data_IF_059258587887
#
_entry.id   IF_059258587887
#
_cell.length_a   1.000
_cell.length_b   1.000
_cell.length_c   1.000
_cell.angle_alpha   90.00
_cell.angle_beta   90.00
_cell.angle_gamma   90.00
#
_symmetry.space_group_name_H-M   'P 1'
#
loop_
_entity.id
_entity.type
_entity.pdbx_description
1 polymer ?
#
# COMPACT_ATOMS: atom_id res chain seq x y z
N UNK A 1 -2.89 -15.90 -10.78
CA UNK A 1 -2.34 -16.84 -10.24
C UNK A 1 -2.25 -17.58 -8.71
N UNK A 2 -2.51 -17.97 -8.05
CA UNK A 2 -2.78 -18.35 -6.49
C UNK A 2 -1.36 -18.98 -6.02
N UNK A 3 -0.35 -19.20 -6.67
CA UNK A 3 1.20 -19.65 -6.09
C UNK A 3 0.98 -20.76 -4.83
N UNK A 4 1.40 -20.71 -3.91
CA UNK A 4 1.25 -21.62 -3.31
C UNK A 4 0.78 -21.11 -2.47
N UNK A 5 -0.67 -20.79 -1.93
CA UNK A 5 -1.27 -20.25 -1.14
C UNK A 5 -1.24 -20.95 0.49
N UNK A 6 -1.05 -22.40 0.41
CA UNK A 6 -1.33 -22.96 1.88
C UNK A 6 -2.55 -23.75 2.08
N UNK A 7 -3.43 -23.82 3.15
CA UNK A 7 -4.19 -24.91 3.73
C UNK A 7 -5.60 -23.97 3.36
N UNK A 8 -5.72 -22.65 3.69
CA UNK A 8 -6.80 -21.46 3.52
C UNK A 8 -6.99 -21.29 2.24
N UNK A 9 -6.28 -21.76 1.01
CA UNK A 9 -6.93 -21.26 0.16
C UNK A 9 -8.01 -21.59 -0.57
N UNK A 10 -8.51 -22.86 -0.45
CA UNK A 10 -10.49 -22.77 -0.80
C UNK A 10 -11.13 -21.69 -0.47
N UNK A 11 -10.87 -21.33 0.76
CA UNK A 11 -11.53 -19.96 1.32
C UNK A 11 -10.99 -18.72 0.57
N UNK A 12 -9.86 -18.34 0.60
CA UNK A 12 -9.33 -17.11 0.03
C UNK A 12 -10.30 -16.82 -1.33
N UNK A 13 -9.85 -17.90 -2.29
CA UNK A 13 -10.68 -18.00 -3.53
C UNK A 13 -11.40 -18.04 -3.97
N UNK A 14 -12.50 -18.60 -2.97
CA UNK A 14 -14.06 -18.25 -2.78
C UNK A 14 -14.34 -16.44 -2.83
N UNK A 15 -13.90 -15.98 -1.35
CA UNK A 15 -14.01 -14.64 -1.77
C UNK A 15 -13.72 -13.74 -2.81
N UNK A 16 -12.67 -14.40 -3.47
CA UNK A 16 -12.28 -13.32 -4.67
C UNK A 16 -13.50 -13.87 -5.65
N UNK A 17 -13.42 -14.94 -5.88
CA UNK A 17 -14.37 -15.63 -7.20
C UNK A 17 -15.98 -14.95 -6.95
N UNK A 18 -16.16 -14.75 -5.99
CA UNK A 18 -17.89 -14.24 -5.57
C UNK A 18 -17.69 -13.04 -5.16
N UNK A 19 -16.55 -12.16 -5.18
CA UNK A 19 -16.35 -10.96 -5.23
C UNK A 19 -16.42 -10.00 -3.49
N UNK A 20 -16.74 -11.41 -2.84
CA UNK A 20 -16.33 -10.54 -1.44
C UNK A 20 -15.29 -10.06 -0.37
N UNK A 21 -13.94 -10.53 -1.63
CA UNK A 21 -12.54 -9.40 -1.56
C UNK A 21 -12.16 -9.30 -3.05
N UNK A 22 -11.45 -8.00 -3.20
CA UNK A 22 -10.90 -7.27 -4.55
C UNK A 22 -9.51 -7.79 -5.05
N UNK A 23 -9.18 -8.62 -6.16
CA UNK A 23 -7.76 -9.12 -6.05
C UNK A 23 -6.63 -7.60 -6.04
N UNK A 24 -5.79 -7.39 -4.95
CA UNK A 24 -4.85 -6.77 -4.97
C UNK A 24 -3.69 -6.91 -4.55
N UNK A 25 -3.34 -7.95 -5.24
CA UNK A 25 -1.58 -8.66 -5.30
C UNK A 25 -1.51 -8.47 -6.73
N UNK A 26 0.52 -7.90 -6.52
CA UNK A 26 0.72 -7.45 -7.90
C UNK A 26 2.00 -8.66 -8.04
N UNK A 27 1.94 -8.85 -9.50
CA UNK A 27 3.73 -10.05 -9.69
C UNK A 27 4.95 -9.77 -9.57
N UNK A 28 5.51 -10.69 -8.41
CA UNK A 28 6.86 -9.96 -8.11
C UNK A 28 7.86 -10.14 -8.95
N UNK A 29 7.24 -10.81 -10.26
CA UNK A 29 8.43 -11.10 -11.65
C UNK A 29 7.68 -11.10 -12.78
N UNK A 30 8.34 -10.77 -14.03
CA UNK A 30 7.24 -10.79 -15.14
C UNK A 30 7.66 -12.01 -15.86
N UNK A 31 5.94 -12.36 -16.10
CA UNK A 31 5.86 -13.46 -16.94
C UNK A 31 6.68 -13.56 -18.31
N UNK A 32 7.22 -14.44 -18.84
CA UNK A 32 7.54 -14.83 -19.96
C UNK A 32 6.64 -14.82 -21.41
N UNK A 33 6.83 -14.19 -22.17
CA UNK A 33 5.67 -13.71 -23.44
C UNK A 33 5.61 -15.42 -24.02
N UNK A 34 7.27 -16.20 -24.00
CA UNK A 34 7.39 -17.63 -24.57
C UNK A 34 8.69 -17.73 -24.25
N UNK A 35 8.92 -19.66 -24.48
CA UNK A 35 9.59 -20.11 -23.68
C UNK A 35 11.40 -19.08 -23.99
N UNK A 36 11.44 -18.86 -24.89
CA UNK A 36 12.27 -17.93 -25.42
C UNK A 36 12.61 -16.53 -24.80
N UNK A 37 11.44 -16.13 -24.43
CA UNK A 37 11.84 -14.58 -23.91
C UNK A 37 12.03 -14.55 -22.45
N UNK A 38 13.26 -15.98 -21.97
CA UNK A 38 13.79 -15.83 -20.89
C UNK A 38 14.98 -16.13 -21.19
N UNK A 39 16.09 -15.77 -20.13
CA UNK A 39 17.62 -16.23 -19.88
C UNK A 39 17.50 -17.00 -19.79
N UNK A 40 18.42 -17.89 -21.20
CA UNK A 40 18.59 -18.91 -21.41
C UNK A 40 19.59 -19.53 -20.35
N UNK A 41 19.99 -20.84 -20.26
CA UNK A 41 20.25 -21.78 -19.07
C UNK A 41 21.68 -21.67 -19.61
N UNK A 42 22.81 -21.78 -19.57
CA UNK A 42 24.10 -21.75 -19.86
C UNK A 42 24.75 -22.97 -19.38
N UNK A 43 24.87 -24.18 -20.58
CA UNK A 43 25.86 -25.44 -20.44
C UNK A 43 26.89 -25.57 -19.76
N UNK A 44 27.42 -24.63 -20.08
CA UNK A 44 29.22 -24.86 -19.41
C UNK A 44 28.99 -24.54 -18.51
N UNK A 45 30.41 -25.27 -17.07
CA UNK A 45 30.13 -24.98 -15.80
C UNK A 45 30.98 -23.89 -15.31
N UNK A 46 30.40 -22.83 -16.41
CA UNK A 46 31.00 -21.44 -16.11
C UNK A 46 29.63 -20.58 -16.62
N UNK A 47 28.99 -20.16 -15.86
CA UNK A 47 27.69 -18.98 -16.28
C UNK A 47 28.20 -17.32 -16.24
N UNK A 48 28.02 -16.97 -17.03
CA UNK A 48 28.36 -15.88 -17.58
C UNK A 48 27.36 -14.65 -17.68
N UNK A 49 26.48 -14.01 -16.16
CA UNK A 49 25.82 -13.16 -16.43
C UNK A 49 25.86 -11.52 -17.72
N UNK A 50 25.65 -12.04 -18.86
CA UNK A 50 25.81 -11.14 -20.14
C UNK A 50 24.45 -10.26 -20.22
N UNK A 51 23.48 -10.47 -19.48
CA UNK A 51 22.30 -9.10 -19.56
C UNK A 51 23.04 -8.18 -18.14
N UNK A 52 23.74 -8.56 -17.49
CA UNK A 52 24.14 -7.29 -16.33
C UNK A 52 22.70 -7.14 -15.65
N UNK A 53 22.84 -5.89 -15.31
CA UNK A 53 21.51 -5.09 -14.73
C UNK A 53 20.14 -5.28 -15.80
N UNK A 54 20.05 -5.52 -16.96
CA UNK A 54 19.13 -5.53 -18.19
C UNK A 54 17.97 -6.88 -17.58
N UNK A 55 17.81 -7.39 -16.61
CA UNK A 55 16.91 -7.99 -16.36
C UNK A 55 15.66 -7.86 -16.39
N UNK A 56 14.50 -8.65 -16.71
CA UNK A 56 13.29 -8.94 -16.18
C UNK A 56 12.82 -7.57 -16.86
N UNK A 57 11.97 -7.10 -16.25
CA UNK A 57 11.17 -5.65 -16.40
C UNK A 57 12.08 -4.31 -16.73
N UNK A 58 13.48 -4.43 -16.32
CA UNK A 58 14.80 -3.72 -16.48
C UNK A 58 15.47 -4.10 -18.03
N UNK A 59 15.22 -5.02 -19.16
CA UNK A 59 15.47 -5.01 -20.15
C UNK A 59 14.86 -3.79 -20.77
N UNK A 60 15.49 -3.10 -21.96
CA UNK A 60 15.11 -2.35 -22.90
C UNK A 60 13.80 -3.14 -23.93
N UNK A 61 13.78 -4.27 -23.82
CA UNK A 61 13.05 -5.20 -24.65
C UNK A 61 11.83 -6.10 -23.82
N UNK A 62 11.61 -5.57 -22.30
CA UNK A 62 10.72 -5.67 -21.45
C UNK A 62 9.12 -6.13 -21.54
N UNK A 63 9.19 -4.91 -22.98
CA UNK A 63 7.52 -4.78 -23.40
C UNK A 63 7.29 -6.34 -23.93
N UNK A 64 8.16 -6.28 -24.79
CA UNK A 64 8.56 -7.56 -26.08
C UNK A 64 8.32 -9.15 -25.51
N UNK A 65 9.22 -8.75 -24.33
CA UNK A 65 9.48 -10.30 -23.72
C UNK A 65 8.61 -11.07 -22.46
N UNK A 66 7.59 -9.66 -22.11
CA UNK A 66 6.84 -10.62 -21.10
C UNK A 66 5.28 -10.19 -21.14
N UNK A 67 4.65 -11.35 -20.95
CA UNK A 67 3.19 -11.40 -21.21
C UNK A 67 2.52 -11.12 -20.19
N UNK A 68 2.79 -10.90 -18.76
CA UNK A 68 2.26 -10.37 -17.73
C UNK A 68 3.51 -9.35 -17.32
N UNK A 69 3.58 -7.90 -17.10
CA UNK A 69 4.73 -7.09 -17.21
C UNK A 69 4.98 -7.06 -15.38
N UNK A 70 6.33 -7.24 -15.05
CA UNK A 70 6.07 -7.08 -13.32
C UNK A 70 5.65 -5.69 -12.44
N UNK A 71 5.02 -5.83 -11.48
CA UNK A 71 3.82 -5.32 -10.63
C UNK A 71 2.41 -5.40 -10.84
N UNK A 72 2.02 -6.08 -12.55
CA UNK A 72 1.03 -6.09 -12.77
C UNK A 72 -0.05 -7.11 -11.70
N UNK A 73 -1.17 -6.34 -11.85
CA UNK A 73 -2.41 -7.23 -10.95
C UNK A 73 -3.43 -6.45 -11.44
N UNK A 74 -4.78 -6.94 -11.70
CA UNK A 74 -5.90 -6.72 -11.26
C UNK A 74 -6.60 -6.34 -10.15
N UNK A 75 -7.70 -5.70 -10.09
CA UNK A 75 -8.91 -5.57 -9.45
C UNK A 75 -10.22 -5.30 -9.70
N UNK A 76 -11.10 -5.41 -9.23
CA UNK A 76 -12.91 -5.51 -9.51
C UNK A 76 -12.96 -3.80 -9.37
N UNK A 77 -11.97 -3.55 -9.03
CA UNK A 77 -12.48 -1.52 -9.16
C UNK A 77 -11.14 -1.21 -9.60
N UNK A 78 -11.46 0.08 -10.23
CA UNK A 78 -10.35 1.01 -11.02
C UNK A 78 -9.91 2.04 -10.11
N UNK A 79 -8.49 2.41 -10.28
CA UNK A 79 -7.62 3.73 -9.53
C UNK A 79 -7.53 4.64 -10.31
N UNK A 80 -7.79 5.99 -9.54
CA UNK A 80 -7.74 7.01 -10.16
C UNK A 80 -5.84 7.63 -9.25
N UNK A 81 -4.93 8.26 -10.32
CA UNK A 81 -3.28 8.82 -9.83
C UNK A 81 -3.81 10.08 -9.57
N UNK A 82 -3.79 11.11 -8.67
CA UNK A 82 -3.10 12.21 -8.62
C UNK A 82 -2.56 12.81 -9.16
N UNK A 83 -1.67 13.92 -8.99
CA UNK A 83 -0.27 14.51 -9.62
C UNK A 83 0.75 14.58 -7.97
N UNK A 84 2.05 13.88 -8.55
CA UNK A 84 2.77 13.31 -7.54
C UNK A 84 3.29 15.16 -7.14
N UNK A 85 3.25 15.01 -5.49
CA UNK A 85 4.12 16.70 -5.04
C UNK A 85 5.25 16.14 -4.11
N UNK A 86 6.23 17.18 -3.80
CA UNK A 86 7.22 17.46 -3.12
C UNK A 86 6.33 17.38 -1.97
N UNK A 87 6.96 16.76 -0.25
CA UNK A 87 6.57 16.73 0.99
C UNK A 87 7.84 17.62 1.60
N UNK A 88 7.59 18.81 2.46
CA UNK A 88 8.52 19.06 3.58
C UNK A 88 8.47 18.32 4.57
N UNK A 89 9.16 18.33 5.42
CA UNK A 89 9.53 18.37 6.68
C UNK A 89 9.55 16.50 7.26
N UNK A 90 9.99 15.61 5.98
CA UNK A 90 9.85 14.45 6.22
C UNK A 90 11.53 13.88 6.59
N UNK A 91 11.43 12.94 7.41
CA UNK A 91 12.97 12.33 8.04
C UNK A 91 13.83 11.75 6.67
N UNK A 92 13.49 11.81 5.33
CA UNK A 92 13.94 11.18 4.20
C UNK A 92 14.79 12.48 3.84
N UNK A 93 15.51 11.94 2.15
CA UNK A 93 15.94 13.28 1.91
C UNK A 93 15.11 13.75 0.94
N UNK A 94 14.03 13.33 0.20
CA UNK A 94 13.01 13.23 -0.60
C UNK A 94 11.71 12.84 -0.01
N UNK A 95 10.69 13.45 0.15
CA UNK A 95 9.50 12.80 0.10
C UNK A 95 8.37 12.99 -0.89
N UNK A 96 7.89 12.55 -1.51
CA UNK A 96 6.81 12.09 -2.65
C UNK A 96 5.35 12.32 -2.30
N UNK A 97 3.97 12.40 -2.18
CA UNK A 97 2.76 12.81 -1.88
C UNK A 97 2.29 12.43 -2.95
N UNK A 98 1.53 11.41 -3.08
CA UNK A 98 0.43 10.72 -4.21
C UNK A 98 -0.87 10.12 -3.98
N UNK A 99 -1.96 11.36 -4.18
CA UNK A 99 -2.95 10.70 -4.03
C UNK A 99 -3.73 9.71 -5.06
N UNK A 100 -4.34 8.60 -3.92
CA UNK A 100 -4.76 7.45 -4.97
C UNK A 100 -6.00 7.23 -4.81
N UNK A 101 -6.94 7.58 -5.70
CA UNK A 101 -8.17 7.34 -5.57
C UNK A 101 -9.31 6.48 -6.04
N UNK A 102 -10.48 5.52 -5.74
CA UNK A 102 -11.38 4.20 -6.05
C UNK A 102 -12.16 5.39 -6.59
N UNK A 103 -11.96 5.16 -8.10
CA UNK A 103 -12.67 5.91 -9.25
C UNK A 103 -13.77 4.56 -9.95
N UNK A 104 -14.20 3.46 -9.34
CA UNK A 104 -14.86 2.19 -9.65
C UNK A 104 -16.18 1.92 -8.97
N UNK A 105 -16.79 1.52 -8.77
CA UNK A 105 -17.84 0.81 -7.99
C UNK A 105 -17.86 -0.36 -6.84
N UNK A 106 -16.49 -0.54 -6.71
CA UNK A 106 -16.46 -1.85 -5.52
C UNK A 106 -14.93 -0.97 -4.80
N UNK A 107 -15.11 -1.46 -3.21
CA UNK A 107 -14.21 -1.47 -2.51
C UNK A 107 -12.69 -2.26 -2.64
N UNK A 108 -11.89 -1.62 -2.78
CA UNK A 108 -10.42 -2.29 -2.95
C UNK A 108 -9.60 -1.71 -2.86
N UNK A 109 -7.99 -2.34 -2.53
CA UNK A 109 -6.88 -1.55 -2.62
C UNK A 109 -5.89 -1.82 -3.72
N UNK A 110 -4.93 -0.25 -3.95
CA UNK A 110 -4.54 -0.57 -5.14
C UNK A 110 -2.97 -0.71 -4.30
N UNK A 111 -1.83 -0.88 -5.18
CA UNK A 111 -0.84 -0.85 -4.91
C UNK A 111 0.58 0.49 -5.99
N UNK A 112 0.16 1.14 -5.56
CA UNK A 112 1.19 2.41 -6.12
C UNK A 112 2.64 2.02 -6.40
N UNK A 113 3.44 2.10 -6.99
CA UNK A 113 4.71 1.65 -7.48
C UNK A 113 5.62 2.74 -8.15
N UNK A 114 6.67 3.01 -7.90
CA UNK A 114 7.59 4.35 -8.16
C UNK A 114 9.01 3.79 -9.10
N UNK A 115 8.99 4.10 -10.00
CA UNK A 115 10.36 3.84 -10.83
C UNK A 115 10.96 5.02 -11.27
N UNK A 116 12.28 5.20 -10.99
CA UNK A 116 13.34 6.42 -11.51
C UNK A 116 14.07 5.50 -12.48
N UNK A 117 14.01 6.75 -13.45
CA UNK A 117 14.55 6.82 -14.60
C UNK A 117 15.94 7.54 -14.16
N UNK A 118 17.42 7.72 -14.71
CA UNK A 118 18.67 8.51 -14.25
C UNK A 118 19.31 9.07 -15.66
N UNK A 119 18.20 10.13 -16.40
CA UNK A 119 18.70 10.49 -17.75
C UNK A 119 20.05 10.68 -18.24
N UNK A 120 20.75 11.39 -17.02
CA UNK A 120 22.25 11.77 -17.28
C UNK A 120 23.04 10.18 -17.19
N UNK A 121 22.64 9.33 -17.16
CA UNK A 121 23.28 8.20 -16.74
C UNK A 121 22.86 7.06 -18.01
N UNK A 122 24.00 6.66 -18.67
CA UNK A 122 24.14 5.58 -19.79
C UNK A 122 24.10 4.18 -19.78
N UNK A 123 24.82 4.00 -18.71
CA UNK A 123 24.84 2.30 -17.73
C UNK A 123 23.78 1.87 -17.35
N UNK A 124 22.38 2.44 -16.99
CA UNK A 124 21.51 1.94 -15.75
C UNK A 124 20.17 2.10 -16.40
N UNK A 125 19.47 0.53 -16.28
CA UNK A 125 18.14 0.92 -16.69
C UNK A 125 16.84 1.50 -16.75
N UNK A 126 16.30 2.28 -17.84
CA UNK A 126 15.76 3.20 -17.68
C UNK A 126 14.10 3.28 -16.57
N UNK A 127 14.15 1.91 -16.15
CA UNK A 127 13.34 1.63 -14.56
C UNK A 127 14.09 1.07 -13.84
N UNK A 128 13.84 1.96 -13.18
CA UNK A 128 14.34 1.11 -11.92
C UNK A 128 13.60 1.08 -9.84
N UNK A 129 12.67 0.26 -9.97
CA UNK A 129 11.18 0.39 -8.53
C UNK A 129 12.14 0.60 -7.45
N UNK A 130 11.90 2.23 -7.47
CA UNK A 130 12.58 2.66 -5.83
C UNK A 130 11.50 2.46 -4.80
N UNK A 131 10.52 2.59 -5.03
CA UNK A 131 9.11 2.63 -4.09
C UNK A 131 7.66 1.96 -4.30
N UNK A 132 6.76 1.60 -2.86
CA UNK A 132 5.80 1.21 -3.68
C UNK A 132 5.24 1.35 -2.21
N UNK A 133 3.51 1.73 -2.24
CA UNK A 133 2.81 1.67 -0.87
C UNK A 133 1.76 1.04 -1.27
N UNK A 134 0.78 0.62 -0.86
CA UNK A 134 -0.60 -0.30 -1.02
C UNK A 134 -1.54 0.58 0.15
N UNK A 135 -2.44 0.89 -0.33
CA UNK A 135 -3.65 2.16 0.29
C UNK A 135 -4.38 1.12 1.20
N UNK A 136 -5.01 1.60 2.17
CA UNK A 136 -6.13 0.89 2.69
C UNK A 136 -7.27 0.41 2.07
N UNK A 137 -8.21 -0.20 2.32
CA UNK A 137 -9.13 -0.74 2.01
C UNK A 137 -9.76 0.21 1.35
N UNK A 138 -10.38 1.18 0.01
CA UNK A 138 -10.58 2.36 -0.25
C UNK A 138 -12.31 1.57 -0.67
N UNK A 139 -13.51 2.73 0.09
CA UNK A 139 -14.96 2.36 -0.73
C UNK A 139 -15.01 3.32 -1.95
N UNK A 140 -15.33 2.80 -2.92
CA UNK A 140 -15.95 4.00 -4.21
C UNK A 140 -16.04 5.43 -4.11
N UNK A 141 -15.35 5.97 -4.28
CA UNK A 141 -15.18 7.95 -4.34
C UNK A 141 -14.02 8.09 -3.25
N UNK A 142 -13.46 7.22 -2.29
CA UNK A 142 -12.30 7.19 -1.38
C UNK A 142 -11.06 7.54 -1.73
N UNK A 143 -9.94 8.29 -1.47
CA UNK A 143 -9.16 8.49 -1.57
C UNK A 143 -8.34 8.47 -0.43
N UNK A 144 -6.51 8.07 -0.89
CA UNK A 144 -5.90 7.95 0.62
C UNK A 144 -4.35 8.79 -0.27
N UNK A 145 -3.97 9.70 0.31
CA UNK A 145 -2.31 10.03 -0.03
C UNK A 145 -1.42 9.37 0.74
N UNK A 146 -0.72 8.34 -0.32
CA UNK A 146 0.87 7.95 -0.08
C UNK A 146 1.90 8.28 0.17
N UNK A 147 2.36 8.61 0.90
CA UNK A 147 3.80 9.68 1.00
C UNK A 147 4.85 8.19 0.56
N UNK A 148 5.67 8.82 -0.38
CA UNK A 148 7.20 8.11 -0.50
C UNK A 148 8.29 8.24 0.18
N UNK A 149 9.12 8.13 0.34
CA UNK A 149 10.20 8.45 1.16
C UNK A 149 11.20 8.00 0.85
N UNK A 150 12.51 8.65 -0.20
CA UNK A 150 13.92 8.46 -0.62
C UNK A 150 15.15 9.16 -0.23
N UNK A 151 15.70 7.80 0.43
CA UNK A 151 17.00 8.63 1.11
C UNK A 151 18.43 8.54 -0.07
N UNK A 152 18.87 9.23 0.66
CA UNK A 152 20.54 9.12 -0.42
C UNK A 152 20.67 7.82 -1.58
N UNK A 153 20.47 7.06 -0.95
CA UNK A 153 20.59 5.71 -1.52
C UNK A 153 19.80 5.10 -2.78
N UNK A 154 18.58 5.37 -2.58
CA UNK A 154 17.28 5.25 -3.59
C UNK A 154 17.60 6.37 -4.85
N UNK A 155 18.15 7.89 -4.41
CA UNK A 155 18.37 8.35 -5.48
C UNK A 155 19.58 8.53 -6.22
N UNK A 156 20.39 7.40 -5.61
CA UNK A 156 22.20 7.28 -5.81
C UNK A 156 21.60 5.55 -7.50
N UNK A 157 23.00 5.56 -8.35
CA UNK A 157 23.63 4.29 -8.72
C UNK A 157 24.58 3.43 -8.54
N UNK A 158 25.03 3.07 -8.24
CA UNK A 158 26.17 2.06 -8.35
C UNK A 158 27.05 2.15 -10.19
N UNK A 159 27.82 2.82 -10.19
CA UNK A 159 28.64 2.40 -11.72
C UNK A 159 29.93 2.43 -11.45
N UNK A 160 30.96 1.86 -12.13
CA UNK A 160 32.10 1.79 -12.23
C UNK A 160 32.67 1.76 -10.74
N UNK A 161 31.68 0.78 -9.58
CA UNK A 161 33.03 1.05 -8.36
C UNK A 161 32.16 1.48 -7.32
N UNK A 162 31.75 3.02 -7.50
CA UNK A 162 31.40 3.69 -6.96
C UNK A 162 30.03 4.09 -6.45
N UNK A 163 29.15 5.00 -5.86
CA UNK A 163 28.45 5.48 -6.15
C UNK A 163 28.02 6.80 -6.35
N UNK A 164 27.03 6.89 -7.43
CA UNK A 164 27.29 8.48 -7.91
C UNK A 164 25.82 9.12 -7.35
N UNK A 165 26.12 10.31 -7.36
CA UNK A 165 25.19 11.47 -7.07
C UNK A 165 24.07 11.82 -8.22
N UNK A 166 23.37 11.92 -7.79
CA UNK A 166 22.40 12.09 -8.99
C UNK A 166 21.88 13.64 -9.15
N UNK A 167 22.19 13.76 -10.77
CA UNK A 167 21.82 14.90 -11.24
C UNK A 167 20.22 15.13 -12.49
N UNK A 168 19.56 15.04 -11.68
CA UNK A 168 18.22 14.82 -12.66
C UNK A 168 17.53 13.48 -12.46
N UNK A 169 16.71 13.06 -12.00
CA UNK A 169 15.64 11.75 -12.25
C UNK A 169 14.26 12.01 -12.36
N UNK A 170 13.92 11.11 -13.16
CA UNK A 170 12.58 10.91 -13.51
C UNK A 170 11.67 10.13 -12.54
N UNK A 171 10.72 10.31 -11.83
CA UNK A 171 10.12 9.53 -11.21
C UNK A 171 8.73 9.07 -11.85
N UNK A 172 8.55 7.84 -12.21
CA UNK A 172 7.30 7.65 -12.39
C UNK A 172 6.47 6.84 -11.54
N UNK A 173 5.24 7.14 -11.76
CA UNK A 173 4.26 6.29 -10.33
C UNK A 173 3.36 5.82 -11.38
N UNK A 174 2.84 4.68 -10.74
CA UNK A 174 1.73 3.64 -11.79
C UNK A 174 1.37 2.52 -10.89
N UNK A 175 1.00 1.82 -11.96
CA UNK A 175 0.16 0.51 -11.28
C UNK A 175 0.92 -0.97 -11.75
N UNK A 176 1.70 -0.46 -12.46
CA UNK A 176 2.73 -2.12 -13.08
C UNK A 176 4.04 -1.04 -13.72
N UNK A 177 5.16 -1.84 -13.85
CA UNK A 177 6.19 -1.34 -14.90
C UNK A 177 5.93 -1.19 -15.78
N UNK A 178 4.79 -1.08 -16.56
CA UNK A 178 3.92 -0.82 -17.77
C UNK A 178 2.77 0.13 -17.78
N UNK A 179 2.35 0.27 -16.74
CA UNK A 179 1.44 1.06 -16.41
C UNK A 179 1.60 2.14 -15.88
N UNK A 180 2.31 3.06 -16.41
CA UNK A 180 3.15 4.14 -15.46
C UNK A 180 2.06 5.82 -16.11
N UNK A 181 1.64 6.08 -15.24
CA UNK A 181 0.13 7.25 -15.37
C UNK A 181 0.97 8.81 -15.11
N UNK A 182 1.50 8.55 -14.04
CA UNK A 182 2.41 10.26 -13.38
C UNK A 182 3.64 10.45 -13.23
N UNK A 183 4.11 10.84 -13.36
CA UNK A 183 5.33 11.58 -13.57
C UNK A 183 6.01 13.05 -12.61
N UNK A 184 6.93 13.03 -12.18
CA UNK A 184 7.81 13.99 -11.08
C UNK A 184 9.58 13.95 -11.38
N UNK A 185 9.50 15.35 -12.45
CA UNK A 185 11.15 15.44 -12.16
C UNK A 185 11.87 16.11 -11.37
N UNK A 186 12.58 15.19 -10.53
CA UNK A 186 13.24 15.37 -9.33
C UNK A 186 14.35 15.92 -10.22
N UNK A 187 14.93 17.34 -9.91
CA UNK A 187 15.61 18.06 -10.25
C UNK A 187 16.95 18.72 -9.03
N UNK A 188 17.93 18.46 -8.75
CA UNK A 188 18.31 18.59 -7.38
C UNK A 188 18.40 20.39 -7.18
N UNK A 189 18.61 21.25 -8.01
CA UNK A 189 18.16 22.53 -7.99
C UNK A 189 17.08 22.55 -7.41
N UNK A 190 15.59 22.47 -8.37
CA UNK A 190 14.36 22.77 -7.80
C UNK A 190 13.98 21.86 -6.82
N UNK A 191 14.17 21.21 -6.65
CA UNK A 191 14.03 20.06 -5.46
C UNK A 191 14.03 20.78 -3.89
N UNK A 192 15.56 21.54 -4.15
CA UNK A 192 15.89 22.67 -2.82
C UNK A 192 14.82 23.16 -2.55
N UNK A 193 14.37 24.28 -3.80
CA UNK A 193 13.32 25.45 -3.90
C UNK A 193 12.24 25.04 -3.58
N UNK A 194 11.78 23.71 -4.07
CA UNK A 194 10.45 23.18 -3.47
C UNK A 194 9.98 23.24 -2.27
N UNK A 195 10.84 22.16 -1.77
CA UNK A 195 10.67 22.10 -0.40
C UNK A 195 10.28 23.03 0.50
N UNK A 196 11.49 24.45 0.18
CA UNK A 196 11.32 25.55 0.95
C UNK A 196 9.72 26.11 0.75
N UNK A 197 9.59 25.74 -0.59
CA UNK A 197 8.29 26.41 -0.63
C UNK A 197 6.98 25.93 -0.15
N UNK A 198 7.28 24.63 -0.24
CA UNK A 198 6.31 23.52 0.61
C UNK A 198 6.10 23.66 2.01
N UNK A 199 7.19 23.72 2.87
CA UNK A 199 7.25 23.88 4.11
C UNK A 199 6.81 25.60 4.31
N UNK A 200 6.57 26.41 3.34
CA UNK A 200 6.13 27.67 3.68
C UNK A 200 4.55 27.87 3.38
N UNK A 201 3.82 26.68 3.11
CA UNK A 201 2.47 26.38 3.02
C UNK A 201 1.95 26.88 4.39
N UNK A 202 0.80 27.60 4.68
CA UNK A 202 0.20 27.16 6.51
C UNK A 202 -0.53 26.00 6.74
N UNK A 203 -0.17 25.37 7.41
CA UNK A 203 -0.60 24.03 7.84
C UNK A 203 -2.14 24.16 8.37
N UNK A 204 -3.08 24.09 7.15
CA UNK A 204 -4.43 24.31 7.15
C UNK A 204 -5.10 23.10 8.61
N UNK A 205 -5.18 24.06 9.83
CA UNK A 205 -5.63 23.24 10.94
C UNK A 205 -6.78 22.53 11.19
N UNK A 206 -6.65 21.38 10.95
CA UNK A 206 -7.63 20.11 11.24
C UNK A 206 -8.86 21.01 12.74
N UNK A 207 -9.14 22.12 12.43
CA UNK A 207 -10.25 22.88 13.41
C UNK A 207 -11.55 23.17 13.21
N UNK A 208 -11.94 23.20 11.89
CA UNK A 208 -12.94 23.86 11.24
C UNK A 208 -14.30 22.23 11.73
N UNK A 209 -13.91 20.98 11.78
CA UNK A 209 -15.04 20.72 12.74
C UNK A 209 -15.18 20.48 14.52
N UNK A 210 -14.46 20.84 14.79
CA UNK A 210 -14.98 21.10 16.25
C UNK A 210 -16.00 22.13 16.08
N UNK A 211 -16.19 23.22 15.76
CA UNK A 211 -17.11 24.71 16.12
C UNK A 211 -18.23 24.05 15.29
N UNK A 212 -18.55 23.05 14.70
CA UNK A 212 -19.95 22.93 13.99
C UNK A 212 -20.52 21.92 15.25
N UNK A 213 -19.82 21.29 15.94
CA UNK A 213 -20.61 20.03 17.26
C UNK A 213 -20.70 20.76 18.23
N UNK A 214 -20.59 22.00 18.66
CA UNK A 214 -20.88 22.76 19.91
C UNK A 214 -22.32 23.38 19.91
N UNK A 215 -22.44 23.85 18.48
CA UNK A 215 -23.75 24.45 18.38
C UNK A 215 -25.37 24.02 18.26
N UNK A 216 -25.07 22.34 18.31
CA UNK A 216 -25.66 21.83 18.74
C UNK A 216 -26.52 21.29 20.16
N UNK A 217 -26.00 21.55 21.67
CA UNK A 217 -26.09 20.97 22.45
C UNK A 217 -26.47 22.00 23.44
N UNK A 218 -27.29 23.16 22.88
CA UNK A 218 -27.66 24.19 23.18
C UNK A 218 -29.23 24.42 23.32
N UNK A 219 -29.87 23.71 22.62
CA UNK A 219 -31.16 23.56 22.01
C UNK A 219 -32.38 22.70 22.46
N UNK A 220 -31.64 22.03 23.81
CA UNK A 220 -32.63 20.73 24.05
C UNK A 220 -32.63 20.27 25.43
N UNK A 221 -32.42 20.97 26.48
CA UNK A 221 -32.94 21.38 27.17
C UNK A 221 -33.54 22.23 28.46
N UNK A 222 -34.90 22.45 28.26
CA UNK A 222 -36.03 23.08 28.63
C UNK A 222 -37.31 22.94 28.65
N UNK A 223 -37.99 21.80 29.67
CA UNK A 223 -39.16 21.86 29.44
C UNK A 223 -39.21 20.74 30.93
N UNK A 224 -40.04 20.99 31.94
CA UNK A 224 -40.05 20.55 33.41
C UNK A 224 -41.05 19.15 33.85
N UNK A 225 -40.20 18.24 34.31
CA UNK A 225 -41.51 17.29 34.88
C UNK A 225 -42.33 17.22 35.73
N UNK A 226 -43.47 17.57 36.31
CA UNK A 226 -44.42 17.31 37.27
C UNK A 226 -43.72 16.05 38.09
N UNK A 227 -44.52 16.20 39.54
CA UNK A 227 -43.92 14.82 40.45
C UNK A 227 -45.65 14.80 40.74
N UNK A 228 -45.37 13.26 40.85
CA UNK A 228 -46.76 12.70 41.87
C UNK A 228 -46.26 11.91 42.52
N UNK A 229 -46.84 11.31 43.69
CA UNK A 229 -46.04 10.67 44.83
C UNK A 229 -47.29 9.56 45.44
N UNK A 230 -46.82 8.46 45.95
CA UNK A 230 -47.08 7.33 46.18
C UNK A 230 -47.63 6.56 45.57
N UNK A 231 -47.87 4.74 46.13
CA UNK A 231 -47.05 3.96 47.42
C UNK A 231 -47.39 2.62 46.96
N UNK A 232 -46.65 2.04 47.99
CA UNK A 232 -45.81 0.43 47.90
C UNK A 232 -46.90 -0.40 48.22
N UNK A 233 -46.29 -1.66 48.01
CA UNK A 233 -46.73 -3.37 48.17
C UNK A 233 -46.46 -4.43 47.33
N UNK A 234 -46.17 -5.69 47.58
CA UNK A 234 -45.95 -6.74 48.37
C UNK A 234 -45.04 -7.70 47.54
N UNK A 235 -44.15 -8.61 48.81
CA UNK A 235 -43.75 -9.36 48.34
C UNK A 235 -44.11 -10.86 48.47
N UNK A 236 -43.58 -11.79 47.83
CA UNK A 236 -43.60 -13.32 47.34
C UNK A 236 -42.01 -13.60 47.04
N UNK A 237 -40.85 -14.19 47.52
CA UNK A 237 -40.69 -14.76 48.78
C UNK A 237 -40.75 -16.61 47.84
N UNK A 238 -39.58 -17.53 47.66
CA UNK A 238 -38.89 -18.30 48.65
C UNK A 238 -37.72 -19.10 47.73
N UNK A 239 -36.16 -18.97 48.12
CA UNK A 239 -35.63 -20.63 48.43
C UNK A 239 -35.12 -20.92 47.51
N UNK A 240 -34.00 -21.53 46.50
CA UNK A 240 -32.49 -21.22 47.21
C UNK A 240 -32.33 -23.20 47.55
N UNK A 241 -30.83 -23.18 47.09
CA UNK A 241 -29.87 -23.99 48.09
C UNK A 241 -28.77 -25.05 47.23
N UNK A 242 -27.67 -23.80 47.26
CA UNK A 242 -26.42 -24.42 46.86
C UNK A 242 -26.11 -25.73 47.63
N UNK A 243 -25.10 -26.61 47.31
CA UNK A 243 -24.11 -26.89 47.86
C UNK A 243 -23.44 -28.29 47.64
N UNK A 244 -21.65 -27.58 46.79
CA UNK A 244 -20.51 -28.34 47.23
C UNK A 244 -20.81 -29.88 47.31
N UNK A 245 -19.61 -30.51 46.20
CA UNK A 245 -18.72 -31.17 46.92
C UNK A 245 -17.97 -31.51 45.70
N UNK A 246 -16.47 -31.51 46.19
CA UNK A 246 -14.75 -31.63 46.26
C UNK A 246 -13.88 -32.94 46.05
N UNK A 247 -12.75 -32.94 45.58
CA UNK A 247 -11.60 -33.97 45.33
C UNK A 247 -12.26 -34.82 44.02
N UNK A 248 -10.92 -35.57 43.40
CA UNK A 248 -9.72 -35.92 43.83
C UNK A 248 -8.84 -35.86 42.91
N UNK A 249 -7.44 -35.54 43.00
CA UNK A 249 -6.14 -35.50 41.67
C UNK A 249 -5.68 -37.61 41.63
N UNK A 250 -5.32 -37.36 40.33
CA UNK A 250 -4.32 -38.06 40.14
C UNK A 250 -4.21 -39.12 39.20
N UNK A 251 -2.97 -39.56 38.24
CA UNK A 251 -2.25 -40.43 38.13
C UNK A 251 -2.30 -41.55 36.80
N UNK A 252 -1.19 -41.37 35.37
CA UNK A 252 -0.83 -42.62 34.93
C UNK A 252 -1.49 -43.49 34.10
N UNK A 253 -1.22 -44.05 32.95
CA UNK A 253 -0.28 -44.12 32.16
C UNK A 253 -0.69 -45.13 31.22
N UNK A 254 0.29 -44.73 29.86
CA UNK A 254 0.80 -45.55 28.93
C UNK A 254 -0.02 -46.66 28.54
N UNK A 255 -0.10 -47.07 26.80
CA UNK A 255 0.01 -48.52 26.32
C UNK A 255 -0.67 -47.68 24.94
N UNK A 256 0.44 -48.28 23.75
CA UNK A 256 0.98 -48.80 23.50
C UNK A 256 1.59 -48.20 21.96
#
# INVERSE_FOLDING_TARGET
>A
ALFLAGEQTGRAWASMLFGDASPSGKLPLAFPSSDEAVIPPEASGMVNYREGLYTSYRSPRAKELAAFPFGHGLSYTSFGYGSPELKAGCSAKICVGLRVSNTGSRKGREVAQVYFQFPTMSKVPSKLLRGFKKTALLAPGESEELTFAFSERDLSTFTDGAWSAWDGIVARFGASSMDLRQELVLDGKKVAAALAAEAAKPAETELAESEKQADKTDAEAAKPAETEVAEPEKQVGKKGAEKKTRLRKARIAKHS
#
